data_IF_727485531358
#
_entry.id   IF_727485531358
#
_cell.length_a   1.000
_cell.length_b   1.000
_cell.length_c   1.000
_cell.angle_alpha   90.00
_cell.angle_beta   90.00
_cell.angle_gamma   90.00
#
_symmetry.space_group_name_H-M   'P 1'
#
loop_
_entity.id
_entity.type
_entity.pdbx_description
1 polymer ?
#
# COMPACT_ATOMS: atom_id res chain seq x y z
N UNK A 1 20.75 -33.27 7.64
CA UNK A 1 20.01 -32.01 6.38
C UNK A 1 18.98 -31.82 6.99
N UNK A 2 18.11 -31.96 7.84
CA UNK A 2 16.94 -32.16 7.55
C UNK A 2 15.94 -31.08 8.40
N UNK A 3 16.17 -30.12 9.45
CA UNK A 3 15.57 -29.33 9.68
C UNK A 3 15.35 -27.87 8.92
N UNK A 4 16.83 -27.55 8.40
CA UNK A 4 16.72 -26.30 7.73
C UNK A 4 15.81 -26.34 6.51
N UNK A 5 15.77 -27.24 5.60
CA UNK A 5 14.99 -27.54 4.63
C UNK A 5 12.87 -27.85 4.59
N UNK A 6 12.85 -28.44 5.68
CA UNK A 6 11.60 -28.47 6.25
C UNK A 6 10.93 -26.87 7.18
N UNK A 7 12.27 -25.91 7.54
CA UNK A 7 11.34 -24.40 7.75
C UNK A 7 11.55 -23.61 6.81
N UNK A 8 12.54 -24.19 5.46
CA UNK A 8 12.19 -23.31 4.39
C UNK A 8 10.78 -23.75 3.58
N UNK A 9 10.59 -25.03 3.59
CA UNK A 9 9.25 -25.50 2.80
C UNK A 9 8.14 -24.96 3.71
N UNK A 10 7.90 -25.05 4.95
CA UNK A 10 7.25 -24.00 6.10
C UNK A 10 6.68 -22.56 5.84
N UNK A 11 7.93 -21.61 6.08
CA UNK A 11 7.92 -20.63 5.10
C UNK A 11 7.06 -20.42 3.66
N UNK A 12 7.29 -21.14 2.85
CA UNK A 12 6.99 -20.93 1.52
C UNK A 12 5.56 -21.08 1.67
N UNK A 13 5.09 -22.38 2.13
CA UNK A 13 3.92 -23.10 2.35
C UNK A 13 3.05 -21.63 3.07
N UNK A 14 3.53 -21.13 4.08
CA UNK A 14 2.97 -20.19 4.86
C UNK A 14 2.62 -19.00 4.14
N UNK A 15 3.65 -18.67 3.27
CA UNK A 15 3.70 -17.34 2.40
C UNK A 15 2.62 -17.91 1.49
N UNK A 16 2.77 -18.99 0.49
CA UNK A 16 1.16 -19.10 -0.08
C UNK A 16 0.50 -18.91 0.60
N UNK A 17 -0.29 -19.82 1.20
CA UNK A 17 -1.68 -19.56 2.32
C UNK A 17 -2.01 -18.00 2.30
N UNK A 18 -0.94 -17.64 2.91
CA UNK A 18 -1.10 -15.81 3.33
C UNK A 18 -1.47 -15.79 1.94
N UNK A 19 -1.00 -15.79 0.50
CA UNK A 19 -1.17 -15.40 -0.60
C UNK A 19 -2.46 -15.64 -1.19
N UNK A 20 -2.66 -17.27 -0.89
CA UNK A 20 -4.23 -17.57 -1.29
C UNK A 20 -5.17 -16.42 -0.55
N UNK A 21 -5.17 -16.69 0.65
CA UNK A 21 -6.34 -16.27 1.85
C UNK A 21 -6.33 -14.17 1.50
N UNK A 22 -5.34 -13.87 0.54
CA UNK A 22 -5.49 -12.32 0.60
C UNK A 22 -6.02 -12.32 -0.82
N UNK A 23 -5.71 -13.24 -1.72
CA UNK A 23 -6.35 -13.54 -3.22
C UNK A 23 -7.62 -13.46 -3.30
N UNK A 24 -8.41 -14.48 -2.54
CA UNK A 24 -9.56 -14.92 -2.10
C UNK A 24 -10.55 -14.21 -1.71
N UNK A 25 -10.11 -13.28 -0.17
CA UNK A 25 -10.42 -12.41 0.32
C UNK A 25 -10.84 -10.83 -0.63
N UNK A 26 -9.97 -10.46 -1.15
CA UNK A 26 -9.74 -9.53 -1.94
C UNK A 26 -10.69 -9.55 -3.54
N UNK A 27 -10.83 -10.88 -4.35
CA UNK A 27 -11.45 -11.19 -5.56
C UNK A 27 -12.84 -11.14 -4.61
N UNK A 28 -13.61 -11.61 -3.47
CA UNK A 28 -14.86 -11.19 -2.87
C UNK A 28 -14.87 -9.87 -2.99
N UNK A 29 -14.13 -8.54 -2.27
CA UNK A 29 -14.55 -7.37 -2.02
C UNK A 29 -15.15 -7.00 -3.57
N UNK A 30 -13.92 -7.36 -4.55
CA UNK A 30 -14.06 -7.40 -5.93
C UNK A 30 -15.31 -7.77 -6.88
N UNK A 31 -15.75 -9.17 -6.57
CA UNK A 31 -17.08 -9.46 -6.95
C UNK A 31 -18.49 -8.66 -6.19
N UNK A 32 -18.54 -8.68 -5.18
CA UNK A 32 -19.48 -8.09 -4.32
C UNK A 32 -19.44 -6.08 -4.51
N UNK A 33 -18.65 -5.74 -5.13
CA UNK A 33 -18.02 -4.59 -5.44
C UNK A 33 -18.13 -3.32 -4.02
N UNK A 34 -17.60 -4.13 -2.78
CA UNK A 34 -18.02 -3.07 -1.66
C UNK A 34 -16.81 -1.90 -1.48
N UNK A 35 -16.90 -1.31 -1.06
CA UNK A 35 -16.24 0.00 -1.50
C UNK A 35 -15.45 0.10 0.05
N UNK A 36 -13.97 -0.30 -0.15
CA UNK A 36 -12.85 0.06 0.53
C UNK A 36 -11.99 1.02 0.71
N UNK A 37 -12.30 1.54 2.40
CA UNK A 37 -11.33 2.51 2.78
C UNK A 37 -10.11 2.27 3.60
N UNK A 38 -9.00 2.89 3.30
CA UNK A 38 -7.56 2.70 3.51
C UNK A 38 -7.08 4.06 4.63
N UNK A 39 -7.11 3.36 5.89
CA UNK A 39 -6.46 4.20 6.68
C UNK A 39 -5.07 4.29 7.34
N UNK A 40 -3.94 5.12 6.96
CA UNK A 40 -2.61 5.41 6.87
C UNK A 40 -1.73 6.34 7.20
N UNK A 41 -0.78 6.22 7.85
CA UNK A 41 0.18 7.76 8.10
C UNK A 41 0.19 8.67 7.14
N UNK A 42 0.10 9.69 7.50
CA UNK A 42 0.66 10.94 6.35
C UNK A 42 1.73 11.24 6.37
N UNK A 43 2.66 10.06 5.73
CA UNK A 43 3.81 9.74 5.61
C UNK A 43 3.70 9.23 3.79
N UNK A 44 4.95 8.87 3.16
CA UNK A 44 5.87 8.53 2.07
C UNK A 44 5.03 7.13 2.22
N UNK A 45 5.34 6.12 3.82
CA UNK A 45 5.45 4.86 3.65
C UNK A 45 4.31 4.56 3.41
N UNK A 46 3.27 5.36 4.36
CA UNK A 46 1.80 5.08 4.32
C UNK A 46 0.96 5.08 2.97
N UNK A 47 1.76 6.14 2.33
CA UNK A 47 1.20 6.73 0.80
C UNK A 47 1.33 5.03 0.03
N UNK A 48 2.53 5.16 0.00
CA UNK A 48 3.32 3.36 -0.65
C UNK A 48 2.43 2.30 0.00
N UNK A 49 2.37 1.76 0.62
CA UNK A 49 1.61 0.88 1.06
C UNK A 49 0.19 0.84 0.26
N UNK A 50 -0.51 2.33 0.46
CA UNK A 50 -2.39 2.58 -0.12
C UNK A 50 -1.94 2.26 -1.90
N UNK A 51 -0.70 2.63 -1.94
CA UNK A 51 -0.74 2.84 -3.46
C UNK A 51 -0.56 1.10 -4.28
N UNK A 52 -0.01 0.49 -3.16
CA UNK A 52 0.32 -0.83 -3.08
C UNK A 52 -0.66 -1.54 -3.49
N UNK A 53 -1.89 -1.68 -2.50
CA UNK A 53 -3.17 -1.77 -2.64
C UNK A 53 -3.97 -1.78 -3.53
N UNK A 54 -3.82 0.25 -3.66
CA UNK A 54 -4.40 0.58 -4.89
C UNK A 54 -4.14 -0.40 -6.53
N UNK A 55 -2.68 0.37 -7.02
CA UNK A 55 -2.04 -0.02 -8.02
C UNK A 55 -1.52 -1.75 -8.38
N UNK A 56 -1.31 -2.36 -7.07
CA UNK A 56 -0.50 -3.20 -7.13
C UNK A 56 0.97 -3.46 -6.75
N UNK A 57 1.92 -4.22 -6.11
CA UNK A 57 3.09 -4.37 -5.68
C UNK A 57 4.31 -4.53 -7.28
N UNK A 58 5.17 -3.32 -7.10
CA UNK A 58 6.32 -3.60 -8.24
C UNK A 58 6.86 -4.84 -8.20
N UNK A 59 6.66 -5.33 -6.81
CA UNK A 59 7.56 -7.21 -6.90
C UNK A 59 6.37 -8.09 -7.32
N UNK A 60 5.10 -7.61 -7.18
CA UNK A 60 4.31 -9.08 -7.31
C UNK A 60 3.70 -8.64 -9.13
N UNK A 61 4.20 -7.70 -9.80
CA UNK A 61 3.59 -7.22 -11.29
C UNK A 61 2.83 -8.30 -11.79
N UNK A 62 3.18 -9.72 -11.85
CA UNK A 62 2.34 -10.57 -12.15
C UNK A 62 0.99 -11.08 -11.45
N UNK A 63 0.75 -11.29 -10.09
CA UNK A 63 -0.31 -11.44 -9.68
C UNK A 63 -1.18 -10.11 -9.03
N UNK A 64 -0.33 -8.70 -9.67
CA UNK A 64 -1.11 -7.12 -9.17
C UNK A 64 -2.51 -7.31 -9.84
N UNK A 65 -2.79 -8.16 -10.62
CA UNK A 65 -3.86 -8.05 -11.53
C UNK A 65 -5.21 -8.80 -10.15
N UNK A 66 -4.93 -9.49 -9.62
CA UNK A 66 -5.62 -10.36 -8.57
C UNK A 66 -5.21 -9.99 -7.49
N UNK A 67 -4.51 -9.36 -6.95
CA UNK A 67 -3.93 -8.23 -5.59
C UNK A 67 -4.17 -6.73 -5.16
N UNK A 68 -4.84 -6.14 -6.39
CA UNK A 68 -5.43 -4.85 -6.22
C UNK A 68 -6.82 -4.79 -5.98
N UNK A 69 -6.95 -3.59 -5.58
CA UNK A 69 -8.44 -3.33 -4.99
C UNK A 69 -8.57 -1.68 -5.40
N UNK A 70 -8.81 -1.44 -6.94
CA UNK A 70 -8.88 -0.56 -7.78
C UNK A 70 -9.92 0.79 -6.93
N UNK A 71 -10.74 0.35 -6.47
CA UNK A 71 -11.90 1.27 -5.80
C UNK A 71 -11.61 1.75 -4.14
N UNK A 72 -10.53 1.40 -3.69
CA UNK A 72 -9.83 1.54 -2.71
C UNK A 72 -10.02 3.32 -2.00
N UNK A 73 -10.31 3.81 -1.43
CA UNK A 73 -10.42 4.81 -0.91
C UNK A 73 -9.52 5.70 0.04
N UNK A 74 -8.72 6.49 0.18
CA UNK A 74 -7.36 6.68 1.50
C UNK A 74 -8.84 7.65 2.04
N UNK A 75 -9.24 7.28 3.54
CA UNK A 75 -9.91 7.67 4.22
C UNK A 75 -9.20 8.67 5.37
N UNK A 76 -7.84 8.80 5.20
CA UNK A 76 -6.95 10.27 5.83
C UNK A 76 -5.71 9.80 6.29
N UNK A 77 -4.88 10.03 7.26
CA UNK A 77 -4.88 11.48 7.20
C UNK A 77 -3.77 12.14 6.03
N UNK A 78 -4.66 13.18 5.47
CA UNK A 78 -4.09 14.07 4.48
C UNK A 78 -2.86 15.21 5.07
N UNK A 79 -1.79 15.75 4.52
CA UNK A 79 -1.25 16.72 4.53
C UNK A 79 -1.72 18.01 4.54
N UNK A 80 -2.68 18.02 3.84
CA UNK A 80 -4.34 19.58 4.16
C UNK A 80 -4.63 19.39 5.82
N UNK A 81 -5.39 17.88 6.09
CA UNK A 81 -6.16 17.72 7.05
C UNK A 81 -4.96 18.65 8.29
N UNK A 82 -3.55 18.64 8.46
CA UNK A 82 -2.61 19.00 9.09
C UNK A 82 -2.77 20.71 9.52
N UNK A 83 -3.09 21.63 8.31
CA UNK A 83 -3.66 23.02 8.23
C UNK A 83 -4.98 23.22 8.47
N UNK A 84 -6.07 22.69 8.25
CA UNK A 84 -7.23 22.49 8.36
C UNK A 84 -7.69 22.32 9.66
N UNK A 85 -6.97 21.13 10.55
CA UNK A 85 -7.10 21.19 11.87
C UNK A 85 -6.47 21.60 12.82
N UNK A 86 -5.34 22.62 12.34
CA UNK A 86 -4.23 23.43 13.04
C UNK A 86 -3.73 22.89 13.77
N UNK A 87 -3.25 21.43 13.41
CA UNK A 87 -2.71 20.63 14.33
C UNK A 87 -1.34 21.13 15.12
N UNK A 88 -1.26 20.93 16.43
CA UNK A 88 0.12 21.43 16.84
C UNK A 88 1.67 21.08 16.55
N UNK A 89 2.80 21.83 16.71
CA UNK A 89 3.68 21.43 15.86
C UNK A 89 4.40 20.19 16.83
N UNK A 90 3.82 19.77 17.82
CA UNK A 90 4.84 18.78 18.93
C UNK A 90 3.99 17.77 18.26
N UNK A 91 2.96 17.33 17.75
CA UNK A 91 2.35 16.38 17.18
C UNK A 91 2.75 16.43 15.71
N UNK A 92 3.73 17.07 15.20
CA UNK A 92 3.97 16.50 13.73
C UNK A 92 5.64 16.12 13.52
N UNK A 93 6.16 15.51 13.34
CA UNK A 93 7.20 14.90 12.75
C UNK A 93 7.57 15.27 11.66
N UNK A 94 9.00 15.86 11.79
CA UNK A 94 9.75 16.21 10.40
C UNK A 94 9.74 15.40 9.44
N UNK A 95 9.98 15.41 7.91
CA UNK A 95 10.36 14.31 7.06
C UNK A 95 11.64 14.34 7.31
N UNK A 96 12.26 13.35 7.78
CA UNK A 96 13.92 13.15 7.20
C UNK A 96 14.34 12.91 5.54
N UNK A 97 15.92 13.09 5.37
CA UNK A 97 15.99 13.55 3.65
C UNK A 97 15.94 12.06 3.19
N UNK A 98 15.52 10.89 4.22
CA UNK A 98 15.29 9.76 3.77
C UNK A 98 13.91 9.67 3.46
N UNK A 99 12.99 10.04 3.88
CA UNK A 99 11.34 10.34 3.58
C UNK A 99 11.38 11.14 2.71
N UNK A 100 11.93 11.94 2.04
CA UNK A 100 11.78 12.69 1.31
C UNK A 100 12.48 12.47 -0.21
N UNK A 101 13.53 11.57 -0.17
CA UNK A 101 13.76 10.74 -2.04
C UNK A 101 13.06 9.42 -1.74
N UNK A 102 12.38 8.92 -0.76
CA UNK A 102 11.29 8.09 -0.69
C UNK A 102 10.06 8.89 -1.51
N UNK A 103 9.27 9.63 -1.24
CA UNK A 103 8.56 10.68 -1.86
C UNK A 103 8.50 10.85 -3.04
N UNK A 104 9.92 11.52 -3.32
CA UNK A 104 10.56 11.46 -5.06
C UNK A 104 10.54 10.71 -5.65
N UNK A 105 10.78 9.16 -5.34
CA UNK A 105 10.71 8.07 -5.99
C UNK A 105 9.61 7.52 -6.19
N UNK A 106 8.07 8.08 -5.62
CA UNK A 106 7.11 7.27 -5.95
C UNK A 106 6.63 8.55 -6.69
N UNK A 107 6.82 10.05 -6.93
CA UNK A 107 6.50 10.31 -7.66
C UNK A 107 6.75 10.16 -9.46
N UNK A 108 7.43 9.48 -9.78
CA UNK A 108 8.29 9.05 -10.56
C UNK A 108 7.31 7.69 -11.49
N UNK A 109 6.75 6.91 -10.16
CA UNK A 109 6.29 5.86 -10.62
C UNK A 109 5.12 5.79 -12.02
N UNK A 110 4.64 4.83 -12.57
CA UNK A 110 4.03 5.29 -13.93
C UNK A 110 2.89 5.44 -13.36
N UNK A 111 2.28 4.61 -12.43
CA UNK A 111 0.55 5.37 -12.55
C UNK A 111 0.45 6.50 -11.59
N UNK A 112 1.46 7.25 -11.20
CA UNK A 112 1.14 8.44 -10.92
C UNK A 112 0.95 9.53 -12.66
N UNK A 113 1.74 8.88 -13.20
CA UNK A 113 1.27 9.23 -14.28
C UNK A 113 0.10 8.77 -15.48
N UNK A 114 0.08 8.16 -15.26
CA UNK A 114 -1.22 6.85 -16.03
C UNK A 114 -2.45 6.84 -15.54
N UNK A 115 -2.24 6.24 -14.30
CA UNK A 115 -3.80 5.98 -13.34
C UNK A 115 -4.25 7.35 -12.68
N UNK A 116 -3.21 7.73 -11.65
CA UNK A 116 -3.72 9.05 -10.89
C UNK A 116 -3.08 10.32 -10.89
N UNK A 117 -3.27 10.98 -12.18
CA UNK A 117 -2.77 12.11 -12.21
C UNK A 117 -2.80 13.09 -11.38
N UNK A 118 -3.98 12.98 -10.78
CA UNK A 118 -4.44 14.42 -9.41
C UNK A 118 -4.05 13.97 -8.04
N UNK A 119 -2.84 12.86 -8.04
CA UNK A 119 -2.53 12.33 -6.95
C UNK A 119 -0.89 13.02 -6.70
N UNK A 120 -0.41 13.92 -7.51
CA UNK A 120 1.03 14.44 -8.01
C UNK A 120 0.88 15.62 -6.74
#
# INVERSE_FOLDING_TARGET
MTNSVKKTAALLLQEEATQIFQQEGMLFILEVSLVCYCNVDSDPYGFDIMATYKFGSLKLAYDAKFLRVPNIRWLGVFTSDLKEYCLPDCCRLQLSPEDRRKAEGILTRCYMSREAPEWR
#
